data_IF_698454832869
#
_entry.id   IF_698454832869
#
_cell.length_a   1.000
_cell.length_b   1.000
_cell.length_c   1.000
_cell.angle_alpha   90.00
_cell.angle_beta   90.00
_cell.angle_gamma   90.00
#
_symmetry.space_group_name_H-M   'P 1'
#
loop_
_entity.id
_entity.type
_entity.pdbx_description
1 polymer ?
#
# COMPACT_ATOMS: atom_id res chain seq x y z
N UNK A 1 3.52 32.80 1.09
CA UNK A 1 3.70 32.18 0.03
C UNK A 1 2.63 30.74 -0.17
N UNK A 2 2.80 30.65 -1.53
CA UNK A 2 1.85 29.77 -2.40
C UNK A 2 2.56 28.61 -2.18
N UNK A 3 2.83 27.80 -1.44
CA UNK A 3 3.86 26.31 -1.70
C UNK A 3 2.99 25.63 -3.37
N UNK A 4 1.90 25.57 -2.88
CA UNK A 4 1.15 24.69 -3.20
C UNK A 4 1.14 25.07 -5.26
N UNK A 5 1.74 26.08 -5.27
CA UNK A 5 1.71 26.75 -6.92
C UNK A 5 3.25 26.34 -6.91
N UNK A 6 3.67 26.81 -6.01
CA UNK A 6 5.31 27.04 -6.54
C UNK A 6 5.74 25.14 -6.91
N UNK A 7 5.11 24.18 -5.90
CA UNK A 7 5.09 22.78 -6.29
C UNK A 7 4.95 22.31 -7.78
N UNK A 8 3.35 22.75 -8.11
CA UNK A 8 3.06 22.44 -8.95
C UNK A 8 3.32 23.23 -10.34
N UNK A 9 4.10 24.79 -10.18
CA UNK A 9 4.88 24.93 -11.60
C UNK A 9 6.21 24.31 -11.62
N UNK A 10 6.75 23.76 -10.61
CA UNK A 10 7.89 22.53 -11.01
C UNK A 10 7.45 21.12 -11.57
N UNK A 11 6.33 20.66 -11.00
CA UNK A 11 5.69 19.40 -11.32
C UNK A 11 4.37 19.74 -11.29
N UNK A 12 3.99 19.94 -12.74
CA UNK A 12 2.26 19.96 -13.04
C UNK A 12 1.70 18.53 -12.72
N UNK A 13 1.84 17.41 -13.02
CA UNK A 13 1.35 16.19 -13.19
C UNK A 13 1.78 15.64 -11.61
N UNK A 14 1.99 16.39 -10.56
CA UNK A 14 2.11 15.60 -9.22
C UNK A 14 0.50 15.19 -8.58
N UNK A 15 0.52 13.96 -8.22
CA UNK A 15 -0.91 13.47 -7.37
C UNK A 15 -1.11 14.23 -5.99
N UNK A 16 -2.28 14.56 -5.64
CA UNK A 16 -2.53 15.28 -4.83
C UNK A 16 -2.40 14.64 -3.41
N UNK A 17 -2.10 13.16 -3.54
CA UNK A 17 -2.12 13.15 -2.21
C UNK A 17 0.00 13.20 -1.91
N UNK A 18 0.55 12.82 -2.96
CA UNK A 18 2.27 13.58 -2.79
C UNK A 18 2.17 14.99 -2.66
N UNK A 19 1.65 15.65 -3.41
CA UNK A 19 1.59 16.85 -3.20
C UNK A 19 0.76 17.46 -1.64
N UNK A 20 -0.26 16.90 -0.97
CA UNK A 20 -0.66 16.85 0.40
C UNK A 20 0.98 16.66 1.58
N UNK A 21 1.29 15.47 1.49
CA UNK A 21 2.51 15.22 1.73
C UNK A 21 3.64 16.08 1.66
N UNK A 22 4.04 16.56 0.78
CA UNK A 22 5.05 17.69 0.31
C UNK A 22 5.24 18.72 1.25
N UNK A 23 3.36 19.73 1.30
CA UNK A 23 3.30 20.52 1.63
C UNK A 23 2.50 20.42 3.19
N UNK A 24 2.18 19.36 3.72
CA UNK A 24 2.56 19.03 5.65
C UNK A 24 3.91 18.61 5.88
N UNK A 25 4.91 18.07 5.22
CA UNK A 25 6.36 18.10 5.38
C UNK A 25 7.32 19.50 5.30
N UNK A 26 6.69 20.12 4.47
CA UNK A 26 7.90 21.53 4.91
C UNK A 26 7.00 21.92 5.87
N UNK A 27 5.89 22.27 6.16
CA UNK A 27 5.36 23.46 7.29
C UNK A 27 5.88 22.61 8.22
N UNK A 28 5.87 21.41 8.65
CA UNK A 28 6.40 21.00 10.12
C UNK A 28 8.13 21.05 9.89
N UNK A 29 8.92 21.06 8.62
CA UNK A 29 9.65 21.57 8.78
C UNK A 29 10.24 22.84 8.96
N UNK A 30 9.39 23.69 8.22
CA UNK A 30 9.67 25.67 8.09
C UNK A 30 9.00 25.43 10.17
N UNK A 31 7.69 24.82 10.87
CA UNK A 31 7.52 25.48 12.38
C UNK A 31 8.92 24.84 13.38
N UNK A 32 9.76 23.87 12.56
CA UNK A 32 10.67 23.07 13.73
C UNK A 32 11.58 24.27 13.38
N UNK A 33 12.12 24.78 12.29
CA UNK A 33 13.50 25.62 11.90
C UNK A 33 13.33 26.97 12.52
N UNK A 34 12.01 27.85 12.47
CA UNK A 34 11.56 28.82 12.65
C UNK A 34 10.30 29.16 13.63
N UNK A 35 10.33 28.33 14.25
CA UNK A 35 9.17 28.29 14.69
C UNK A 35 7.74 29.19 14.79
N UNK A 36 7.68 29.32 13.30
CA UNK A 36 6.60 29.70 12.58
C UNK A 36 5.53 28.80 12.07
N UNK A 37 4.32 29.08 11.64
CA UNK A 37 3.26 28.25 11.25
C UNK A 37 3.04 29.06 9.63
N UNK A 38 3.53 30.26 9.22
CA UNK A 38 3.16 30.38 8.26
C UNK A 38 4.31 30.29 7.38
N UNK A 39 4.56 29.91 6.27
CA UNK A 39 5.91 30.02 5.28
C UNK A 39 5.51 31.17 4.43
N UNK A 40 6.55 31.94 4.34
CA UNK A 40 6.73 33.65 3.81
C UNK A 40 7.74 33.30 2.44
N UNK A 41 8.80 32.47 2.91
CA UNK A 41 10.23 32.38 2.35
C UNK A 41 10.38 31.28 1.89
N UNK A 42 11.72 30.45 1.63
CA UNK A 42 12.28 29.68 1.48
C UNK A 42 13.39 29.63 2.30
N UNK A 43 13.75 30.99 2.81
CA UNK A 43 15.18 31.61 3.78
C UNK A 43 15.41 30.23 4.51
N UNK A 44 14.85 29.96 5.36
CA UNK A 44 14.36 28.98 6.18
C UNK A 44 15.64 27.69 6.41
N UNK A 45 15.53 27.66 4.78
CA UNK A 45 16.12 26.08 3.84
C UNK A 45 17.49 26.42 3.93
N UNK A 46 17.96 27.68 4.28
CA UNK A 46 19.31 28.26 4.20
C UNK A 46 19.99 27.83 6.09
N UNK A 47 19.34 28.05 6.81
CA UNK A 47 19.00 27.61 8.30
C UNK A 47 19.66 25.88 8.64
N UNK A 48 21.14 25.25 7.28
CA UNK A 48 21.18 24.10 7.21
C UNK A 48 21.48 23.28 8.10
N UNK A 49 22.48 24.31 9.40
CA UNK A 49 22.54 23.28 10.83
C UNK A 49 20.54 22.64 11.18
N UNK A 50 20.09 23.59 10.84
CA UNK A 50 18.98 23.21 12.15
C UNK A 50 17.46 22.56 11.40
N UNK A 51 17.80 22.46 10.13
CA UNK A 51 17.11 21.68 9.21
C UNK A 51 17.81 20.29 9.06
N UNK A 52 19.41 19.81 9.40
CA UNK A 52 20.15 18.99 9.52
C UNK A 52 19.61 18.13 10.73
N UNK A 53 19.74 18.71 11.86
CA UNK A 53 19.25 18.78 13.72
C UNK A 53 17.79 18.14 13.48
N UNK A 54 16.59 18.59 12.89
CA UNK A 54 15.53 18.37 12.62
C UNK A 54 15.44 17.08 11.63
N UNK A 55 16.06 17.19 10.58
CA UNK A 55 16.66 15.81 9.84
C UNK A 55 17.00 14.74 10.42
N UNK A 56 17.63 14.89 11.51
CA UNK A 56 18.73 13.68 12.07
C UNK A 56 17.89 12.62 12.61
N UNK A 57 16.87 13.43 13.49
CA UNK A 57 16.22 12.84 14.00
C UNK A 57 15.22 12.00 13.72
N UNK A 58 14.71 11.83 12.62
CA UNK A 58 13.62 11.18 11.08
C UNK A 58 14.19 9.84 10.87
N UNK A 59 13.13 8.87 10.62
CA UNK A 59 13.37 7.74 9.79
C UNK A 59 14.43 7.92 8.33
N UNK A 60 14.75 7.29 7.79
CA UNK A 60 15.50 7.01 6.43
C UNK A 60 14.32 7.57 5.67
N UNK A 61 13.35 6.78 5.70
CA UNK A 61 12.22 6.63 4.37
C UNK A 61 11.55 8.22 4.66
N UNK A 62 11.50 8.60 5.97
CA UNK A 62 10.93 10.34 5.98
C UNK A 62 12.01 11.36 5.71
N UNK A 63 13.20 10.99 5.61
CA UNK A 63 14.04 11.98 5.52
C UNK A 63 14.07 12.00 4.06
N UNK A 64 14.34 11.12 3.27
CA UNK A 64 14.21 10.89 1.73
C UNK A 64 12.89 11.49 1.10
N UNK A 65 11.74 11.60 1.73
CA UNK A 65 10.86 12.29 1.39
C UNK A 65 11.09 14.11 1.78
N UNK A 66 11.45 14.28 2.57
CA UNK A 66 11.63 15.79 2.57
C UNK A 66 12.64 16.52 2.11
N UNK A 67 13.59 15.61 1.48
CA UNK A 67 14.76 15.95 0.64
C UNK A 67 14.00 15.83 -0.50
N UNK A 68 13.31 14.96 -1.09
CA UNK A 68 11.94 15.19 -1.64
C UNK A 68 11.81 16.37 -2.63
N UNK A 69 10.62 17.25 -1.26
CA UNK A 69 10.38 18.22 -1.46
C UNK A 69 10.87 19.95 -1.45
N UNK A 70 12.08 19.79 -0.69
CA UNK A 70 13.46 20.56 -0.21
C UNK A 70 13.71 20.86 -1.93
N UNK A 71 14.48 19.87 -2.03
CA UNK A 71 14.63 19.55 -4.07
C UNK A 71 13.91 20.10 -5.20
N UNK A 72 12.69 19.62 -4.41
CA UNK A 72 11.29 20.07 -5.81
C UNK A 72 11.34 21.62 -5.81
N UNK A 73 11.19 22.30 -4.38
CA UNK A 73 11.31 23.98 -4.21
C UNK A 73 12.24 24.51 -4.37
N UNK A 74 13.38 23.87 -4.78
CA UNK A 74 14.60 24.78 -4.77
C UNK A 74 14.96 24.83 -6.31
N UNK A 75 14.64 23.97 -7.00
CA UNK A 75 14.97 23.63 -8.05
C UNK A 75 14.91 24.56 -9.62
N UNK A 76 13.92 25.73 -8.98
CA UNK A 76 13.75 27.34 -9.97
C UNK A 76 13.72 28.25 -9.19
N UNK A 77 14.54 28.43 -7.89
CA UNK A 77 14.27 29.41 -6.73
C UNK A 77 16.14 29.58 -6.62
N UNK A 78 16.53 28.63 -5.87
CA UNK A 78 18.42 28.38 -5.54
C UNK A 78 18.86 27.73 -6.33
N UNK A 79 19.97 27.59 -6.86
CA UNK A 79 20.79 26.78 -7.45
C UNK A 79 21.59 26.35 -6.78
N UNK A 80 22.52 27.03 -5.94
CA UNK A 80 23.60 26.78 -5.16
C UNK A 80 22.92 26.21 -4.08
N UNK A 81 22.09 26.13 -3.22
CA UNK A 81 21.30 25.58 -2.19
C UNK A 81 20.39 24.10 -2.68
N UNK A 82 19.70 23.94 -3.57
CA UNK A 82 19.40 23.11 -4.60
C UNK A 82 20.96 22.08 -4.39
N UNK A 83 21.73 22.50 -5.05
CA UNK A 83 23.44 21.35 -5.22
C UNK A 83 23.39 21.01 -3.93
N UNK A 84 23.30 21.85 -2.54
CA UNK A 84 24.29 21.31 -1.87
C UNK A 84 23.20 20.26 -1.01
N UNK A 85 22.07 20.15 -0.69
CA UNK A 85 20.82 19.27 -0.32
C UNK A 85 21.01 18.04 -1.38
N UNK A 86 21.39 18.42 -2.94
CA UNK A 86 21.45 17.24 -3.13
C UNK A 86 22.49 16.18 -3.34
N UNK A 87 23.72 17.02 -2.78
CA UNK A 87 25.04 16.56 -2.73
C UNK A 87 24.65 15.40 -1.15
N UNK A 88 24.17 16.12 -0.29
CA UNK A 88 23.82 15.82 1.18
C UNK A 88 23.05 14.22 0.76
N UNK A 89 22.08 14.86 0.20
CA UNK A 89 20.98 13.03 -0.21
C UNK A 89 21.90 12.33 -1.11
N UNK A 90 22.26 12.41 -2.12
CA UNK A 90 23.58 11.51 -2.91
C UNK A 90 24.17 10.76 -1.23
N UNK A 91 25.43 11.27 -0.75
CA UNK A 91 26.18 11.57 0.66
C UNK A 91 25.64 10.34 1.21
N UNK A 92 24.52 10.60 1.47
CA UNK A 92 24.01 9.72 2.73
C UNK A 92 23.02 8.42 1.97
N UNK A 93 23.23 8.30 0.98
CA UNK A 93 22.63 7.32 0.14
C UNK A 93 21.04 7.44 -0.14
N UNK A 94 20.37 8.56 0.62
CA UNK A 94 19.02 8.66 0.17
C UNK A 94 18.58 8.58 -1.25
N UNK A 95 19.41 8.83 -1.94
CA UNK A 95 19.12 8.00 -3.70
C UNK A 95 19.05 6.82 -4.02
N UNK A 96 19.73 6.14 -3.76
CA UNK A 96 19.34 4.75 -3.30
C UNK A 96 18.39 3.84 -3.01
N UNK A 97 17.16 3.65 -3.95
CA UNK A 97 16.08 3.13 -3.56
C UNK A 97 16.64 1.37 -2.79
N UNK A 98 17.83 1.10 -2.56
CA UNK A 98 18.23 0.00 -2.05
C UNK A 98 17.30 -0.05 -0.37
N UNK A 99 16.16 -0.49 -0.19
CA UNK A 99 15.60 -0.14 0.91
C UNK A 99 16.36 -1.18 1.51
N UNK A 100 17.25 -0.33 2.51
CA UNK A 100 17.88 -1.01 3.55
C UNK A 100 16.64 -1.06 4.89
N UNK A 101 15.71 -2.08 4.72
CA UNK A 101 15.03 -2.01 5.78
C UNK A 101 15.52 -1.16 7.26
N UNK A 102 15.26 -0.23 7.34
CA UNK A 102 15.48 -0.60 8.83
C UNK A 102 15.04 -1.27 10.03
N UNK A 103 16.08 -2.29 10.65
CA UNK A 103 15.93 -2.98 11.51
C UNK A 103 14.34 -2.95 12.37
N UNK A 104 13.99 -1.47 12.99
CA UNK A 104 12.73 -1.01 13.62
C UNK A 104 11.67 -1.94 13.31
N UNK A 105 11.77 -2.30 11.53
CA UNK A 105 10.25 -3.29 11.18
C UNK A 105 10.61 -4.69 10.83
N UNK A 106 11.67 -5.19 12.16
CA UNK A 106 11.30 -6.47 11.70
C UNK A 106 9.65 -6.27 12.22
N UNK A 107 8.81 -6.64 11.27
CA UNK A 107 7.39 -6.81 11.54
C UNK A 107 7.51 -8.29 11.97
N UNK A 108 6.68 -8.32 13.10
CA UNK A 108 6.43 -9.57 13.86
C UNK A 108 5.26 -10.03 12.37
N UNK A 109 5.80 -10.80 11.67
CA UNK A 109 4.72 -11.48 10.72
C UNK A 109 4.49 -13.04 11.53
N UNK A 110 3.55 -13.28 11.47
CA UNK A 110 3.02 -14.30 11.81
C UNK A 110 3.32 -15.61 10.45
N UNK A 111 3.45 -16.60 10.89
CA UNK A 111 3.28 -17.63 9.93
C UNK A 111 1.96 -18.16 9.79
N UNK A 112 1.65 -18.51 8.29
CA UNK A 112 0.14 -19.19 7.78
C UNK A 112 -0.40 -19.84 8.44
N UNK A 113 0.27 -20.59 9.35
CA UNK A 113 -0.50 -21.30 10.59
C UNK A 113 -1.08 -20.65 11.59
N UNK A 114 -0.71 -19.71 12.29
CA UNK A 114 -1.21 -18.65 13.01
C UNK A 114 -2.17 -18.03 12.51
N UNK A 115 -2.11 -17.33 10.94
CA UNK A 115 -2.77 -16.70 10.36
C UNK A 115 -4.53 -17.60 10.08
N UNK A 116 -4.17 -18.74 9.89
CA UNK A 116 -4.95 -19.67 9.36
C UNK A 116 -6.01 -19.99 10.98
N UNK A 117 -5.44 -19.87 12.07
CA UNK A 117 -6.28 -19.87 12.94
C UNK A 117 -6.73 -18.46 13.57
N UNK A 118 -5.73 -17.69 13.42
CA UNK A 118 -6.91 -16.20 13.42
C UNK A 118 -8.02 -16.27 12.70
N UNK A 119 -7.59 -15.86 10.95
CA UNK A 119 -9.11 -16.65 10.61
C UNK A 119 -10.40 -17.61 11.13
N UNK A 120 -10.08 -18.46 11.73
CA UNK A 120 -10.61 -19.83 12.20
C UNK A 120 -11.31 -18.75 13.80
N UNK A 121 -10.41 -18.12 14.51
CA UNK A 121 -11.45 -17.00 15.23
C UNK A 121 -12.26 -16.42 15.13
N UNK A 122 -11.66 -16.08 14.08
CA UNK A 122 -12.97 -14.27 13.56
C UNK A 122 -14.03 -14.93 12.95
N UNK A 123 -13.81 -16.21 12.15
CA UNK A 123 -15.20 -16.84 11.65
C UNK A 123 -16.13 -17.34 12.71
N UNK A 124 -15.18 -17.88 13.78
CA UNK A 124 -16.27 -18.24 15.39
C UNK A 124 -16.83 -17.52 15.86
N UNK A 125 -16.44 -16.05 15.56
CA UNK A 125 -16.95 -15.00 16.21
C UNK A 125 -18.17 -14.66 15.45
N UNK A 126 -18.46 -15.14 14.65
CA UNK A 126 -19.63 -14.70 13.32
C UNK A 126 -19.13 -13.13 12.79
N UNK A 127 -17.79 -12.54 12.99
CA UNK A 127 -17.14 -11.71 11.95
C UNK A 127 -16.90 -12.25 10.40
N UNK A 128 -18.16 -12.06 9.48
CA UNK A 128 -18.56 -12.60 8.09
C UNK A 128 -17.40 -11.98 7.52
N UNK A 129 -18.34 -10.95 7.67
CA UNK A 129 -17.18 -9.52 6.16
C UNK A 129 -15.82 -9.58 6.63
N UNK A 130 -15.50 -9.63 8.12
CA UNK A 130 -13.43 -9.84 8.29
C UNK A 130 -13.04 -10.91 7.81
N UNK A 131 -13.76 -12.04 8.23
CA UNK A 131 -13.13 -13.21 7.64
C UNK A 131 -13.02 -13.06 6.48
N UNK A 132 -14.06 -12.96 5.35
CA UNK A 132 -14.01 -13.15 3.73
C UNK A 132 -13.42 -11.94 3.44
N UNK A 133 -12.89 -10.43 4.09
CA UNK A 133 -11.66 -9.98 3.45
C UNK A 133 -10.56 -9.82 4.09
N UNK A 134 -10.06 -11.23 5.05
CA UNK A 134 -9.28 -11.42 5.27
C UNK A 134 -8.72 -12.70 4.29
N UNK A 135 -9.77 -13.55 4.21
CA UNK A 135 -9.38 -15.17 3.58
C UNK A 135 -9.27 -14.41 1.84
N UNK A 136 -9.47 -13.80 1.35
CA UNK A 136 -9.81 -13.31 0.22
C UNK A 136 -8.41 -12.30 -0.04
N UNK A 137 -7.70 -11.40 0.78
CA UNK A 137 -6.27 -10.97 1.04
C UNK A 137 -5.10 -12.28 1.24
N UNK A 138 -5.35 -12.95 1.87
CA UNK A 138 -4.99 -14.49 1.91
C UNK A 138 -4.64 -15.12 0.26
N UNK A 139 -5.54 -15.02 -0.46
CA UNK A 139 -6.17 -15.76 -2.08
C UNK A 139 -5.29 -14.86 -3.17
N UNK A 140 -6.05 -13.74 -2.87
CA UNK A 140 -5.86 -12.59 -4.00
C UNK A 140 -5.21 -11.35 -2.62
N UNK A 141 -4.49 -11.49 -2.98
CA UNK A 141 -3.68 -10.32 -2.19
C UNK A 141 -3.38 -8.47 -2.81
N UNK A 142 -4.77 -8.46 -2.90
CA UNK A 142 -4.90 -6.83 -3.11
C UNK A 142 -4.42 -5.79 -1.98
N UNK A 143 -4.30 -4.68 -3.24
CA UNK A 143 -4.49 -3.30 -1.79
C UNK A 143 -5.23 -3.28 -0.86
N UNK A 144 -5.00 -1.94 -0.90
CA UNK A 144 -6.62 -1.25 0.20
C UNK A 144 -7.63 -0.99 -0.20
N UNK A 145 -7.92 -0.99 -1.94
CA UNK A 145 -8.89 -0.79 -2.51
C UNK A 145 -9.77 -2.16 -2.79
N UNK A 146 -9.42 -3.18 -1.97
CA UNK A 146 -10.53 -4.44 -1.88
C UNK A 146 -11.56 -3.53 -1.23
N UNK A 147 -11.60 -3.17 0.06
CA UNK A 147 -12.33 -2.42 0.59
C UNK A 147 -13.57 -1.67 -0.05
N UNK A 148 -13.51 -1.75 -0.87
CA UNK A 148 -14.01 -0.52 -2.30
C UNK A 148 -14.78 -1.46 -3.71
N UNK A 149 -14.97 -3.08 -3.40
CA UNK A 149 -15.17 -3.70 -4.52
C UNK A 149 -17.03 -2.92 -4.24
N UNK A 150 -17.84 -3.56 -5.57
CA UNK A 150 -18.68 -3.53 -5.70
C UNK A 150 -19.23 -4.63 -6.24
N UNK A 151 -20.51 -5.27 -5.87
CA UNK A 151 -20.66 -6.29 -6.15
C UNK A 151 -21.55 -6.29 -7.74
N UNK A 152 -21.73 -6.77 -8.75
CA UNK A 152 -22.02 -6.54 -9.81
C UNK A 152 -22.42 -8.15 -10.76
N UNK A 153 -23.77 -8.38 -11.21
CA UNK A 153 -24.07 -9.46 -11.60
C UNK A 153 -23.20 -9.82 -12.94
N UNK A 154 -22.59 -10.49 -13.95
CA UNK A 154 -21.76 -11.18 -14.98
C UNK A 154 -22.30 -10.76 -16.18
N UNK A 155 -24.10 -9.79 -16.28
CA UNK A 155 -24.81 -9.79 -17.50
C UNK A 155 -24.91 -8.44 -17.41
N UNK A 156 -24.85 -7.77 -15.83
CA UNK A 156 -24.79 -5.82 -16.13
C UNK A 156 -23.38 -5.40 -16.18
N UNK A 157 -22.41 -6.27 -15.56
CA UNK A 157 -20.88 -6.17 -15.74
C UNK A 157 -20.20 -5.98 -17.35
N UNK A 158 -21.16 -6.56 -17.97
CA UNK A 158 -21.33 -6.82 -19.29
C UNK A 158 -21.79 -5.38 -20.03
N UNK A 159 -22.68 -4.50 -19.86
CA UNK A 159 -23.15 -3.92 -20.21
C UNK A 159 -22.82 -2.56 -19.80
N UNK A 160 -22.14 -2.46 -18.69
CA UNK A 160 -20.84 -1.41 -18.38
C UNK A 160 -20.15 -0.49 -19.50
N UNK A 161 -20.11 0.51 -20.20
CA UNK A 161 -19.20 0.73 -20.81
C UNK A 161 -17.88 1.27 -20.33
N UNK A 162 -18.04 2.23 -19.23
CA UNK A 162 -16.71 2.52 -18.87
C UNK A 162 -16.73 2.16 -17.05
N UNK A 163 -15.61 1.22 -17.32
CA UNK A 163 -15.48 0.58 -15.85
C UNK A 163 -14.80 1.13 -14.85
N UNK A 164 -15.32 2.14 -13.91
CA UNK A 164 -14.12 3.29 -13.46
C UNK A 164 -14.10 2.68 -11.99
N UNK A 165 -15.24 1.75 -11.35
CA UNK A 165 -14.75 1.24 -9.87
C UNK A 165 -14.42 -0.30 -9.76
N UNK A 166 -14.44 -0.54 -8.94
CA UNK A 166 -13.28 -1.62 -8.53
C UNK A 166 -15.31 -2.72 -8.70
N UNK A 167 -14.45 -3.95 -9.28
CA UNK A 167 -15.95 -4.61 -9.15
C UNK A 167 -15.47 -6.53 -8.42
N UNK A 168 -16.62 -6.83 -7.91
CA UNK A 168 -16.58 -7.95 -7.95
C UNK A 168 -17.97 -8.66 -8.89
N UNK A 169 -17.27 -9.10 -10.03
CA UNK A 169 -18.63 -10.10 -11.39
C UNK A 169 -18.63 -11.59 -10.52
N UNK A 170 -20.23 -11.45 -10.54
CA UNK A 170 -20.79 -12.92 -10.19
C UNK A 170 -21.64 -13.27 -11.77
N UNK A 171 -21.11 -14.84 -11.97
CA UNK A 171 -21.84 -15.32 -12.82
C UNK A 171 -22.61 -16.56 -11.78
N UNK A 172 -23.05 -17.45 -12.79
CA UNK A 172 -23.34 -18.90 -12.33
C UNK A 172 -22.37 -19.52 -11.97
N UNK A 173 -21.64 -19.44 -13.14
CA UNK A 173 -20.06 -20.40 -13.55
C UNK A 173 -18.92 -20.03 -13.37
N UNK A 174 -18.86 -18.70 -13.71
CA UNK A 174 -17.87 -17.83 -13.57
C UNK A 174 -17.99 -16.64 -12.00
N UNK A 175 -16.85 -16.12 -11.60
CA UNK A 175 -16.51 -15.30 -10.26
C UNK A 175 -15.34 -14.78 -10.05
N UNK A 176 -14.98 -13.59 -10.46
CA UNK A 176 -13.66 -12.56 -10.84
C UNK A 176 -13.90 -11.41 -10.14
N UNK A 177 -12.63 -11.28 -9.65
CA UNK A 177 -12.66 -9.59 -9.35
C UNK A 177 -12.17 -8.73 -10.43
N UNK A 178 -12.85 -7.53 -11.19
CA UNK A 178 -12.30 -6.82 -12.20
C UNK A 178 -11.91 -5.53 -11.45
N UNK A 179 -10.21 -4.67 -11.53
CA UNK A 179 -10.40 -3.73 -10.74
C UNK A 179 -9.30 -2.53 -11.89
N UNK A 180 -10.59 -1.94 -11.63
CA UNK A 180 -10.21 -0.24 -12.51
C UNK A 180 -9.61 1.05 -12.21
N UNK A 181 -9.74 0.90 -10.52
CA UNK A 181 -9.41 1.87 -9.46
C UNK A 181 -8.11 0.99 -8.46
N UNK A 182 -6.71 1.02 -8.94
CA UNK A 182 -6.03 1.20 -8.11
C UNK A 182 -4.49 1.87 -8.13
N UNK A 183 -3.76 1.54 -7.28
CA UNK A 183 -2.60 2.22 -6.92
C UNK A 183 -1.63 2.41 -8.49
N UNK A 184 -2.11 1.30 -9.71
CA UNK A 184 -0.81 1.25 -10.69
C UNK A 184 -2.23 1.01 -11.22
N UNK A 185 -3.37 1.27 -11.72
CA UNK A 185 -3.81 1.36 -12.86
C UNK A 185 -3.46 2.32 -14.23
N UNK A 186 -2.79 3.51 -13.54
CA UNK A 186 -2.58 3.41 -15.23
C UNK A 186 -1.23 3.37 -15.85
N UNK A 187 -0.69 2.41 -15.31
CA UNK A 187 0.39 1.91 -16.10
C UNK A 187 0.04 0.27 -16.15
N UNK A 188 -0.93 -0.28 -15.36
CA UNK A 188 -1.04 -1.78 -16.36
C UNK A 188 -2.73 -1.82 -16.36
N UNK A 189 -3.58 -0.92 -16.78
CA UNK A 189 -4.90 -0.77 -16.78
C UNK A 189 -5.96 -1.57 -16.30
N UNK A 190 -6.27 -2.54 -16.89
CA UNK A 190 -7.62 -2.97 -15.83
C UNK A 190 -7.14 -4.39 -15.39
N UNK A 191 -6.87 -5.12 -14.04
CA UNK A 191 -6.42 -6.19 -13.68
C UNK A 191 -8.11 -6.94 -13.89
N UNK A 192 -7.63 -8.20 -14.44
CA UNK A 192 -9.10 -9.39 -13.83
C UNK A 192 -8.14 -10.21 -13.17
N UNK A 193 -8.80 -11.05 -12.14
CA UNK A 193 -8.34 -11.74 -11.56
C UNK A 193 -9.51 -13.27 -10.88
N UNK A 194 -10.04 -14.25 -11.90
CA UNK A 194 -10.40 -15.16 -11.45
C UNK A 194 -10.51 -15.55 -10.25
N UNK A 195 -11.69 -15.87 -9.50
CA UNK A 195 -11.73 -16.49 -8.38
C UNK A 195 -12.18 -18.20 -8.60
N UNK A 196 -11.07 -18.83 -8.31
CA UNK A 196 -10.78 -20.29 -8.65
C UNK A 196 -11.43 -21.44 -7.89
N UNK A 197 -10.58 -20.96 -6.27
CA UNK A 197 -11.04 -21.47 -4.84
C UNK A 197 -12.36 -22.12 -4.56
N UNK A 198 -12.89 -23.20 -4.83
CA UNK A 198 -14.28 -23.80 -4.77
C UNK A 198 -14.67 -23.51 -3.31
N UNK A 199 -14.18 -23.82 -2.39
CA UNK A 199 -14.42 -23.67 -1.57
C UNK A 199 -14.52 -21.98 -0.76
N UNK A 200 -13.64 -21.25 -1.14
CA UNK A 200 -13.73 -20.16 -0.81
C UNK A 200 -15.26 -19.40 -1.96
N UNK A 201 -15.15 -19.58 -3.27
CA UNK A 201 -16.42 -19.21 -4.06
C UNK A 201 -17.82 -19.79 -3.06
N UNK A 202 -18.10 -20.37 -2.56
CA UNK A 202 -19.35 -20.83 -1.90
C UNK A 202 -19.25 -20.33 -0.67
N UNK A 203 -18.57 -19.90 0.16
CA UNK A 203 -18.70 -19.18 1.50
C UNK A 203 -18.60 -17.47 0.57
N UNK A 204 -17.85 -16.80 0.00
CA UNK A 204 -18.34 -15.56 -0.62
C UNK A 204 -19.72 -15.53 -1.07
N UNK A 205 -20.39 -16.82 -1.91
CA UNK A 205 -21.58 -16.39 -2.07
C UNK A 205 -22.73 -16.28 -1.10
N UNK A 206 -22.37 -17.08 -0.48
CA UNK A 206 -22.96 -17.02 1.11
C UNK A 206 -23.18 -16.03 1.81
N UNK A 207 -21.89 -15.22 1.72
CA UNK A 207 -22.09 -13.52 2.52
C UNK A 207 -22.33 -13.03 1.23
N UNK A 208 -22.44 -12.67 0.14
CA UNK A 208 -23.17 -11.95 -0.86
C UNK A 208 -24.64 -12.45 -0.60
N UNK A 209 -25.18 -13.37 -0.44
CA UNK A 209 -26.49 -13.71 -0.72
C UNK A 209 -27.16 -13.12 1.11
N UNK A 210 -26.38 -12.68 2.23
CA UNK A 210 -26.25 -12.24 3.28
C UNK A 210 -26.14 -10.55 3.28
N UNK A 211 -25.82 -10.05 1.89
CA UNK A 211 -26.04 -8.70 1.67
C UNK A 211 -27.21 -7.94 1.58
N UNK A 212 -27.94 -8.75 1.45
CA UNK A 212 -29.59 -8.83 0.88
C UNK A 212 -29.76 -7.45 -0.32
N UNK A 213 -29.38 -7.86 -1.51
CA UNK A 213 -29.04 -7.02 -2.43
C UNK A 213 -28.27 -5.73 -2.54
N UNK A 214 -27.79 -5.71 -1.53
CA UNK A 214 -26.50 -4.41 -1.85
C UNK A 214 -25.62 -4.85 -2.90
N UNK A 215 -24.79 -3.31 -3.12
CA UNK A 215 -23.60 -3.37 -4.05
C UNK A 215 -22.53 -3.32 -3.31
N UNK A 216 -22.15 -2.89 -2.24
CA UNK A 216 -21.35 -2.27 -1.72
C UNK A 216 -20.31 -4.41 -0.68
N UNK A 217 -19.56 -4.52 -1.56
CA UNK A 217 -19.29 -6.01 -0.74
C UNK A 217 -18.61 -5.85 0.72
N UNK A 218 -17.96 -4.79 1.18
CA UNK A 218 -17.64 -4.79 2.15
C UNK A 218 -17.74 -2.73 2.88
N UNK A 219 -18.30 -3.45 4.07
CA UNK A 219 -19.51 -2.16 4.05
C UNK A 219 -18.63 -1.33 5.43
N UNK A 220 -18.34 0.04 5.74
CA UNK A 220 -18.30 0.69 6.93
C UNK A 220 -19.24 0.69 8.02
N UNK A 221 -19.41 -0.01 8.72
CA UNK A 221 -20.69 0.23 9.44
C UNK A 221 -21.39 1.26 9.88
N UNK A 222 -20.79 2.64 10.08
CA UNK A 222 -21.17 3.74 10.63
C UNK A 222 -21.68 4.39 9.20
N UNK A 223 -20.95 4.55 7.85
CA UNK A 223 -22.00 4.99 6.96
C UNK A 223 -22.50 3.67 6.11
N UNK A 224 -22.58 3.18 6.22
CA UNK A 224 -23.17 2.10 5.35
C UNK A 224 -22.49 1.70 3.89
N UNK A 225 -21.95 2.40 3.48
CA UNK A 225 -21.42 2.83 2.36
C UNK A 225 -19.79 1.95 2.11
N UNK A 226 -19.27 1.60 1.03
CA UNK A 226 -17.99 1.04 1.14
C UNK A 226 -17.04 1.39 1.66
N UNK A 227 -16.42 0.33 2.33
CA UNK A 227 -14.68 1.06 3.04
C UNK A 227 -14.14 1.90 2.05
N UNK A 228 -13.44 3.04 2.33
CA UNK A 228 -12.60 3.59 1.92
C UNK A 228 -11.11 2.67 2.25
N UNK A 229 -9.70 3.36 1.30
CA UNK A 229 -8.78 2.60 1.62
C UNK A 229 -8.07 2.57 3.26
N UNK A 230 -8.14 3.75 3.75
CA UNK A 230 -8.16 4.06 5.10
C UNK A 230 -9.17 3.59 6.20
N UNK A 231 -10.56 3.24 5.82
CA UNK A 231 -11.32 3.01 6.85
C UNK A 231 -11.00 1.00 6.61
N UNK A 232 -10.44 0.73 4.95
CA UNK A 232 -10.36 -0.85 5.09
C UNK A 232 -8.69 -0.65 5.76
N UNK A 233 -7.94 0.01 6.03
CA UNK A 233 -6.59 -0.37 7.05
C UNK A 233 -6.75 -0.54 8.31
N UNK A 234 -7.42 0.54 8.86
CA UNK A 234 -8.11 0.73 10.00
C UNK A 234 -9.06 -0.39 10.58
N UNK A 235 -9.41 -0.96 9.77
CA UNK A 235 -10.55 -2.60 10.33
C UNK A 235 -9.51 -3.47 10.15
N UNK A 236 -8.62 -3.69 9.17
CA UNK A 236 -7.56 -4.65 9.01
C UNK A 236 -6.65 -4.34 10.54
N UNK A 237 -6.13 -3.43 10.52
CA UNK A 237 -5.60 -3.41 12.11
C UNK A 237 -6.21 -3.74 13.32
N UNK A 238 -7.40 -3.21 13.50
CA UNK A 238 -8.16 -3.31 14.34
C UNK A 238 -8.82 -4.96 14.72
N UNK A 239 -9.36 -5.59 13.30
CA UNK A 239 -9.72 -6.75 13.69
C UNK A 239 -8.05 -7.65 14.36
N UNK A 240 -7.11 -7.58 13.30
CA UNK A 240 -6.08 -8.59 13.59
C UNK A 240 -5.07 -8.39 14.80
N UNK A 241 -5.31 -7.20 15.15
CA UNK A 241 -4.96 -7.01 16.82
C UNK A 241 -5.38 -7.44 17.87
N UNK A 242 -6.77 -7.28 17.50
CA UNK A 242 -8.27 -8.09 18.46
C UNK A 242 -7.66 -9.85 18.32
N UNK A 243 -7.32 -10.80 17.27
CA UNK A 243 -7.66 -12.09 17.14
C UNK A 243 -6.23 -12.73 17.35
N UNK A 244 -5.13 -12.26 16.90
CA UNK A 244 -3.79 -12.58 16.64
C UNK A 244 -2.68 -11.38 17.26
N UNK A 245 -2.95 -9.96 18.10
CA UNK A 245 -2.07 -9.45 18.85
C UNK A 245 -1.46 -8.81 18.06
N UNK A 246 -1.12 -8.48 16.64
CA UNK A 246 -0.80 -8.07 15.49
C UNK A 246 -1.59 -6.85 14.35
N UNK A 247 -0.80 -5.87 14.39
CA UNK A 247 -1.68 -5.06 13.54
C UNK A 247 -1.24 -5.41 11.72
N UNK A 248 -1.90 -6.42 11.01
CA UNK A 248 -1.59 -6.86 10.13
C UNK A 248 -2.65 -5.45 9.23
N UNK A 249 -1.36 -5.33 7.98
CA UNK A 249 -1.95 -4.27 6.61
C UNK A 249 -2.20 -5.21 5.80
N UNK A 250 -2.69 -4.56 4.33
CA UNK A 250 -2.78 -5.63 2.96
C UNK A 250 -1.26 -5.90 2.60
N UNK A 251 0.07 -4.99 3.28
CA UNK A 251 1.36 -5.37 2.89
C UNK A 251 1.74 -6.37 3.86
N UNK A 252 1.51 -5.97 4.73
CA UNK A 252 1.97 -7.19 5.86
C UNK A 252 0.95 -9.06 5.57
N UNK A 253 -0.07 -9.03 5.16
CA UNK A 253 -0.78 -9.55 4.65
C UNK A 253 0.18 -10.65 3.51
N UNK A 254 0.11 -9.92 2.76
CA UNK A 254 0.81 -10.07 1.16
C UNK A 254 2.35 -10.93 1.67
N UNK A 255 3.03 -10.28 2.36
CA UNK A 255 4.40 -10.34 2.84
C UNK A 255 4.17 -11.84 3.79
N UNK A 256 3.10 -12.34 4.31
CA UNK A 256 2.48 -13.56 5.20
C UNK A 256 2.57 -14.20 3.60
N UNK A 257 1.62 -14.05 3.09
CA UNK A 257 1.70 -15.27 1.46
C UNK A 257 2.82 -15.25 0.88
N UNK A 258 3.85 -14.16 0.71
CA UNK A 258 4.82 -14.56 -0.76
C UNK A 258 5.81 -15.48 1.14
N UNK A 259 5.81 -15.42 2.27
CA UNK A 259 6.66 -16.25 2.85
C UNK A 259 7.05 -17.38 3.39
N UNK A 260 5.17 -17.81 3.16
CA UNK A 260 4.91 -18.89 3.28
C UNK A 260 4.58 -20.16 2.10
N UNK A 261 5.26 -19.44 0.77
CA UNK A 261 5.13 -20.57 -0.43
C UNK A 261 6.60 -21.61 -0.49
N UNK A 262 5.96 -22.67 -0.26
CA UNK A 262 6.91 -23.97 -0.38
C UNK A 262 7.48 -24.64 -1.81
N UNK A 263 7.95 -23.43 -2.67
CA UNK A 263 8.10 -24.28 -4.07
C UNK A 263 9.45 -25.20 -3.62
N UNK A 264 9.73 -25.58 -4.57
CA UNK A 264 10.71 -26.62 -4.59
C UNK A 264 12.27 -25.81 -5.14
N UNK A 265 12.15 -24.98 -5.67
CA UNK A 265 13.11 -24.76 -6.77
C UNK A 265 12.79 -22.80 -6.76
N UNK A 266 14.04 -22.40 -7.09
CA UNK A 266 14.02 -21.01 -7.88
C UNK A 266 13.01 -20.37 -8.71
N UNK A 267 13.39 -21.34 -9.83
CA UNK A 267 12.09 -21.05 -10.63
C UNK A 267 10.35 -20.84 -9.99
N UNK A 268 10.17 -21.93 -9.56
CA UNK A 268 8.47 -21.94 -9.23
C UNK A 268 8.41 -20.85 -7.63
N UNK A 269 9.32 -20.55 -7.40
CA UNK A 269 8.90 -18.91 -6.43
C UNK A 269 9.22 -18.02 -7.19
N UNK A 270 9.93 -17.80 -8.28
CA UNK A 270 10.18 -16.60 -9.55
C UNK A 270 8.56 -16.51 -9.72
N UNK A 271 8.01 -17.54 -10.36
CA UNK A 271 6.70 -17.51 -11.35
C UNK A 271 5.94 -17.45 -10.29
N UNK A 272 5.71 -17.68 -9.32
CA UNK A 272 5.05 -17.00 -7.60
C UNK A 272 5.26 -15.80 -7.77
N UNK A 273 5.89 -15.10 -7.47
CA UNK A 273 6.63 -13.45 -7.29
C UNK A 273 6.02 -13.25 -8.10
N UNK A 274 6.03 -13.69 -9.52
CA UNK A 274 5.42 -12.91 -10.98
C UNK A 274 3.96 -12.68 -10.68
N UNK A 275 3.07 -14.22 -10.86
CA UNK A 275 1.98 -13.91 -10.64
C UNK A 275 1.04 -13.32 -9.45
N UNK A 276 1.60 -13.55 -7.84
CA UNK A 276 1.43 -12.27 -7.32
C UNK A 276 1.66 -10.97 -7.25
N UNK A 277 2.76 -10.51 -8.49
CA UNK A 277 3.05 -9.23 -8.50
C UNK A 277 1.64 -8.73 -9.45
N UNK A 278 1.52 -9.17 -10.80
CA UNK A 278 0.22 -9.37 -11.59
C UNK A 278 -1.18 -8.90 -10.84
N UNK A 279 -1.35 -10.24 -9.71
CA UNK A 279 -2.47 -10.34 -8.82
C UNK A 279 -2.24 -8.88 -8.16
N UNK A 280 -1.38 -8.60 -7.08
CA UNK A 280 -0.98 -6.89 -6.54
C UNK A 280 -1.58 -5.90 -7.57
N UNK A 281 -0.96 -5.79 -8.53
CA UNK A 281 -0.75 -4.92 -9.61
C UNK A 281 0.76 -4.04 -9.33
N UNK A 282 1.70 -5.29 -9.11
CA UNK A 282 2.89 -4.86 -8.69
C UNK A 282 4.15 -5.11 -9.84
N UNK A 283 4.69 -4.73 -10.12
CA UNK A 283 5.64 -4.76 -10.90
C UNK A 283 6.84 -6.07 -10.21
N UNK A 284 6.54 -7.35 -10.88
CA UNK A 284 7.48 -8.57 -10.05
C UNK A 284 8.83 -8.08 -10.41
N UNK A 285 9.54 -7.69 -10.84
CA UNK A 285 11.04 -6.80 -10.93
C UNK A 285 10.85 -6.30 -9.17
N UNK A 286 10.34 -5.76 -8.93
CA UNK A 286 10.64 -4.88 -7.72
C UNK A 286 10.11 -5.99 -6.46
N UNK A 287 9.71 -7.30 -6.71
CA UNK A 287 9.22 -8.18 -5.78
C UNK A 287 10.26 -8.96 -5.55
N UNK A 288 10.93 -9.22 -6.77
CA UNK A 288 12.23 -10.05 -6.73
C UNK A 288 13.00 -9.43 -6.23
N UNK A 289 13.23 -8.28 -6.57
CA UNK A 289 15.04 -7.80 -6.30
C UNK A 289 14.50 -7.57 -4.64
N UNK A 290 13.38 -7.51 -3.80
CA UNK A 290 13.14 -7.34 -2.38
C UNK A 290 13.20 -8.73 -1.91
N UNK A 291 12.31 -9.75 -2.39
CA UNK A 291 12.00 -10.99 -1.85
C UNK A 291 13.24 -11.81 -2.02
N UNK A 292 13.65 -12.05 -2.98
CA UNK A 292 14.44 -13.40 -3.75
C UNK A 292 16.13 -13.13 -2.94
N UNK A 293 16.39 -11.04 -3.04
CA UNK A 293 17.90 -10.91 -2.14
C UNK A 293 17.78 -11.15 -0.90
N UNK A 294 16.51 -11.41 -0.42
CA UNK A 294 16.80 -11.59 1.00
C UNK A 294 16.86 -13.24 1.71
N UNK A 295 16.46 -14.14 0.76
CA UNK A 295 16.69 -15.75 1.18
C UNK A 295 18.01 -16.01 0.76
N UNK A 296 18.57 -15.20 -0.08
CA UNK A 296 20.29 -15.54 -0.33
C UNK A 296 20.89 -15.36 0.70
N UNK A 297 21.07 -13.87 1.12
CA UNK A 297 21.26 -13.55 2.55
C UNK A 297 20.52 -14.01 3.67
N UNK A 298 19.95 -14.65 4.10
CA UNK A 298 19.49 -15.54 5.16
C UNK A 298 19.99 -16.89 4.74
N UNK A 299 20.65 -17.58 3.71
CA UNK A 299 21.32 -18.48 3.64
C UNK A 299 22.79 -18.62 4.01
N UNK A 300 23.40 -17.08 3.97
CA UNK A 300 24.68 -17.41 4.43
C UNK A 300 25.07 -16.85 6.31
N UNK A 301 23.80 -17.03 6.63
CA UNK A 301 24.26 -16.53 8.04
C UNK A 301 24.07 -17.86 8.87
N UNK A 302 23.97 -19.00 8.10
CA UNK A 302 23.75 -20.27 8.63
C UNK A 302 24.74 -21.51 7.85
N UNK A 303 26.02 -21.42 7.49
CA UNK A 303 26.91 -22.05 6.72
C UNK A 303 28.22 -21.60 7.69
#
# INVERSE_FOLDING_TARGET
MNIVELIKSVKPTISDGTLKGYTTNIGKLHKAVTGKSEIQDLDFLKQKVKVDEYLSKLSKGTKTNYYGVILTLLKTKDEELYKLYEKDKIANNFANKKKVMSDTNKEKLIDMKDYDQMLSKIKKAGLTQDYIMLRMLQLYPYRNEIGSLKIVPLKEFKKIKDKTDNYLVVGSKKMFVNRNKYKTDKIYGSITNDITDKKFKKELRAYIKSLDGRTELFLNKLTGKSMTPAETSNRLSYITKKYSDLKLSTSSIFKIVLSNFKGDDMKEYTDFLVEMGRIRGTDPKTLIDYYIHKKKDSNVDDA
#
